data_IF_387838169410
#
_entry.id   IF_387838169410
#
_cell.length_a   1.000
_cell.length_b   1.000
_cell.length_c   1.000
_cell.angle_alpha   90.00
_cell.angle_beta   90.00
_cell.angle_gamma   90.00
#
_symmetry.space_group_name_H-M   'P 1'
#
loop_
_entity.id
_entity.type
_entity.pdbx_description
1 polymer ?
#
# COMPACT_ATOMS: atom_id res chain seq x y z
N UNK A 1 36.23 -20.92 8.62
CA UNK A 1 35.37 -20.19 9.34
C UNK A 1 33.85 -20.27 8.25
N UNK A 2 32.67 -21.43 8.19
CA UNK A 2 31.72 -21.53 7.79
C UNK A 2 30.45 -20.21 8.05
N UNK A 3 30.47 -19.30 6.67
CA UNK A 3 29.45 -18.39 6.99
C UNK A 3 28.16 -18.98 6.74
N UNK A 4 27.45 -18.68 7.46
CA UNK A 4 26.02 -19.59 7.36
C UNK A 4 25.41 -18.13 6.55
N UNK A 5 24.56 -19.14 5.75
CA UNK A 5 23.83 -18.39 4.59
C UNK A 5 22.32 -18.33 4.96
N UNK A 6 22.53 -17.07 6.27
CA UNK A 6 20.46 -16.83 7.02
C UNK A 6 19.40 -16.79 5.86
N UNK A 7 19.12 -17.66 5.70
CA UNK A 7 18.00 -17.53 4.74
C UNK A 7 17.27 -16.43 4.55
N UNK A 8 17.41 -15.57 3.21
CA UNK A 8 16.42 -14.64 3.06
C UNK A 8 15.08 -13.72 3.64
N UNK A 9 15.15 -12.91 3.95
CA UNK A 9 14.16 -12.34 4.87
C UNK A 9 13.02 -11.88 3.32
N UNK A 10 11.74 -12.52 3.33
CA UNK A 10 11.12 -11.55 2.59
C UNK A 10 10.69 -10.39 2.84
N UNK A 11 10.87 -9.29 1.89
CA UNK A 11 10.55 -7.94 1.87
C UNK A 11 9.62 -7.36 1.16
N UNK A 12 8.34 -7.39 2.67
CA UNK A 12 7.16 -6.94 1.88
C UNK A 12 6.46 -5.33 1.19
N UNK A 13 7.56 -4.44 1.54
CA UNK A 13 7.23 -2.90 0.94
C UNK A 13 6.09 -2.95 1.38
N UNK A 14 5.80 -3.28 2.41
CA UNK A 14 4.17 -2.45 3.07
C UNK A 14 5.08 -0.87 3.90
N UNK A 15 3.60 -0.28 4.19
CA UNK A 15 3.91 1.03 4.42
C UNK A 15 3.25 1.15 5.61
N UNK A 16 2.96 0.33 6.60
CA UNK A 16 2.62 0.59 8.11
C UNK A 16 3.44 0.55 9.01
N UNK A 17 4.45 1.18 9.46
CA UNK A 17 5.08 1.25 10.58
C UNK A 17 4.98 0.59 12.24
N UNK A 18 3.23 0.24 12.22
CA UNK A 18 3.25 -0.58 13.37
C UNK A 18 3.59 -2.27 13.15
N UNK A 19 4.01 -2.74 12.21
CA UNK A 19 4.39 -3.74 11.68
C UNK A 19 5.38 -3.68 11.24
N UNK A 20 6.50 -5.01 11.32
CA UNK A 20 7.63 -5.22 10.71
C UNK A 20 7.36 -6.54 9.58
N UNK A 21 8.14 -6.31 8.74
CA UNK A 21 8.42 -7.02 7.57
C UNK A 21 8.61 -8.87 8.33
N UNK A 22 9.18 -8.77 9.51
CA UNK A 22 9.45 -10.14 10.43
C UNK A 22 7.71 -10.64 10.74
N UNK A 23 7.08 -9.62 11.05
CA UNK A 23 5.39 -9.58 11.50
C UNK A 23 4.86 -10.24 10.36
N UNK A 24 4.89 -9.40 9.36
CA UNK A 24 4.20 -9.84 8.12
C UNK A 24 4.33 -11.02 7.63
N UNK A 25 6.12 -11.61 7.32
CA UNK A 25 6.35 -12.84 7.21
C UNK A 25 5.76 -14.00 8.02
N UNK A 26 5.37 -13.69 9.17
CA UNK A 26 5.14 -14.74 10.10
C UNK A 26 3.35 -14.59 10.02
N UNK A 27 2.77 -13.62 10.27
CA UNK A 27 1.18 -14.18 9.61
C UNK A 27 1.04 -14.72 8.46
N UNK A 28 1.80 -14.54 7.29
CA UNK A 28 1.68 -14.83 6.16
C UNK A 28 1.84 -16.44 6.10
N UNK A 29 3.34 -17.02 6.71
CA UNK A 29 3.44 -18.17 6.66
C UNK A 29 2.61 -18.44 7.98
N UNK A 30 2.49 -18.39 8.50
CA UNK A 30 1.28 -18.88 9.55
C UNK A 30 -0.10 -19.59 9.05
N UNK A 31 -0.72 -19.00 8.23
CA UNK A 31 -1.60 -18.88 7.56
C UNK A 31 -1.98 -19.61 6.00
N UNK A 32 -0.80 -19.31 5.55
CA UNK A 32 -0.14 -20.30 4.49
C UNK A 32 -0.35 -21.78 4.85
N UNK A 33 0.64 -21.73 6.12
CA UNK A 33 0.72 -23.27 6.39
C UNK A 33 -0.60 -23.93 6.77
N UNK A 34 -1.63 -23.03 7.28
CA UNK A 34 -2.78 -23.86 7.17
C UNK A 34 -3.69 -24.26 6.26
N UNK A 35 -3.76 -23.16 5.36
CA UNK A 35 -3.92 -23.39 4.24
C UNK A 35 -3.53 -24.43 3.33
N UNK A 36 -2.51 -24.56 3.44
CA UNK A 36 -1.51 -25.61 3.16
C UNK A 36 -1.87 -27.10 3.39
N UNK A 37 -2.74 -26.93 4.58
CA UNK A 37 -2.93 -28.29 4.93
C UNK A 37 -4.20 -28.78 4.47
N UNK A 38 -5.09 -28.07 4.51
CA UNK A 38 -6.40 -28.21 3.36
C UNK A 38 -6.04 -29.08 2.54
N UNK A 39 -5.20 -28.23 1.35
CA UNK A 39 -5.16 -28.10 0.04
C UNK A 39 -4.60 -30.15 -0.08
N UNK A 40 -3.67 -30.30 0.61
CA UNK A 40 -2.87 -31.65 1.08
C UNK A 40 -3.61 -32.79 2.03
N UNK A 41 -4.67 -32.40 2.35
CA UNK A 41 -5.28 -33.22 2.88
C UNK A 41 -5.32 -33.52 4.38
N UNK A 42 -3.69 -33.07 4.84
CA UNK A 42 -3.64 -33.10 6.29
C UNK A 42 -4.14 -32.15 7.66
N UNK A 43 -5.18 -30.84 7.18
CA UNK A 43 -5.53 -30.54 8.42
C UNK A 43 -6.27 -31.22 8.88
N UNK A 44 -6.24 -31.05 10.21
CA UNK A 44 -6.92 -31.58 11.57
C UNK A 44 -8.11 -30.88 11.69
N UNK A 45 -9.23 -31.63 12.02
CA UNK A 45 -10.54 -31.40 12.28
C UNK A 45 -10.69 -31.88 13.91
N UNK A 46 -12.28 -31.77 14.64
CA UNK A 46 -12.13 -32.31 15.35
C UNK A 46 -12.07 -33.56 16.17
N UNK A 47 -11.92 -33.85 17.20
CA UNK A 47 -11.75 -35.61 17.20
C UNK A 47 -10.30 -36.33 16.88
N UNK A 48 -9.34 -35.24 15.89
CA UNK A 48 -8.34 -35.76 15.33
C UNK A 48 -8.47 -36.23 13.84
N UNK A 49 -9.53 -36.12 13.58
CA UNK A 49 -10.29 -36.56 12.25
C UNK A 49 -9.66 -35.26 11.35
N UNK A 50 -9.85 -35.79 9.84
CA UNK A 50 -8.99 -34.56 8.66
C UNK A 50 -10.34 -34.00 8.38
N UNK A 51 -9.84 -32.61 7.90
CA UNK A 51 -11.10 -31.93 7.24
C UNK A 51 -10.91 -32.71 5.41
N UNK A 52 -12.23 -32.05 4.96
CA UNK A 52 -12.05 -32.30 3.68
C UNK A 52 -11.22 -31.66 2.84
N UNK A 53 -10.12 -32.67 2.00
CA UNK A 53 -9.32 -32.17 0.97
C UNK A 53 -9.96 -30.98 -0.17
N UNK A 54 -9.46 -29.71 0.01
CA UNK A 54 -9.83 -28.93 -0.82
C UNK A 54 -8.99 -28.58 -2.13
N UNK A 55 -9.80 -28.49 -3.17
CA UNK A 55 -9.52 -27.76 -4.16
C UNK A 55 -9.37 -26.12 -4.14
N UNK A 56 -9.04 -25.55 -5.07
CA UNK A 56 -9.05 -24.05 -5.57
C UNK A 56 -8.81 -23.36 -4.38
N UNK A 57 -8.08 -24.40 -3.34
CA UNK A 57 -7.70 -23.25 -2.35
C UNK A 57 -6.11 -22.83 -2.76
N UNK A 58 -5.92 -21.25 -3.05
CA UNK A 58 -5.28 -20.03 -3.18
C UNK A 58 -4.27 -19.62 -2.11
N UNK A 59 -2.79 -19.58 -2.04
CA UNK A 59 -1.81 -18.98 -1.14
C UNK A 59 -1.94 -17.10 -1.28
N UNK A 60 -2.83 -17.28 0.09
CA UNK A 60 -2.43 -15.79 0.34
C UNK A 60 -1.07 -15.31 0.01
N UNK A 61 -1.34 -13.86 -0.69
CA UNK A 61 0.02 -13.05 -0.78
C UNK A 61 -0.48 -11.83 0.24
N UNK A 62 0.58 -10.87 0.40
CA UNK A 62 0.31 -10.12 2.00
C UNK A 62 0.17 -8.77 0.87
N UNK A 63 -0.58 -8.00 1.32
CA UNK A 63 -1.38 -6.72 0.39
C UNK A 63 -1.47 -5.48 1.04
N UNK A 64 -0.90 -4.71 1.18
CA UNK A 64 -0.17 -3.35 1.75
C UNK A 64 -1.43 -2.72 2.56
N UNK A 65 -2.80 -2.64 1.21
CA UNK A 65 -3.47 -2.01 1.52
C UNK A 65 -5.04 -2.72 2.55
N UNK A 66 -4.61 -4.12 1.99
CA UNK A 66 -5.70 -4.62 3.65
C UNK A 66 -4.84 -4.41 4.78
N UNK A 67 -3.48 -4.35 5.03
CA UNK A 67 -2.93 -4.01 6.10
C UNK A 67 -3.46 -3.01 6.96
N UNK A 68 -3.66 -2.28 6.09
CA UNK A 68 -3.94 -0.80 6.30
C UNK A 68 -5.34 -0.47 6.95
N UNK A 69 -6.67 -1.68 6.42
CA UNK A 69 -8.07 -1.48 6.28
C UNK A 69 -7.90 -2.00 7.90
N UNK A 70 -6.71 -3.26 8.19
CA UNK A 70 -6.22 -3.90 9.75
C UNK A 70 -5.99 -2.85 10.90
N UNK A 71 -5.33 -2.22 10.28
CA UNK A 71 -4.71 -1.14 11.09
C UNK A 71 -5.45 0.06 11.50
N UNK A 72 -6.51 0.16 10.53
CA UNK A 72 -7.88 1.11 11.12
C UNK A 72 -8.84 0.28 12.33
N UNK A 73 -8.49 -1.00 11.93
CA UNK A 73 -9.34 -2.04 13.08
C UNK A 73 -9.01 -1.89 14.34
N UNK A 74 -7.69 -1.95 14.15
CA UNK A 74 -6.69 -2.28 15.82
C UNK A 74 -6.84 -0.68 16.30
N UNK A 75 -6.83 0.13 15.78
CA UNK A 75 -6.78 1.84 16.06
C UNK A 75 -8.13 2.32 16.82
N UNK A 76 -9.02 1.84 16.41
CA UNK A 76 -9.87 1.48 17.82
C UNK A 76 -9.88 0.96 18.73
N UNK A 77 -9.31 0.11 19.44
CA UNK A 77 -8.77 -0.39 20.66
C UNK A 77 -10.30 -1.59 20.98
N UNK A 78 -11.14 -2.04 19.50
CA UNK A 78 -12.35 -2.49 20.15
C UNK A 78 -12.11 -4.29 19.38
N UNK A 79 -13.21 -4.86 19.77
CA UNK A 79 -12.97 -6.63 19.59
C UNK A 79 -14.91 -6.29 18.54
N UNK A 80 -15.67 -5.47 19.16
CA UNK A 80 -16.77 -5.43 18.57
C UNK A 80 -17.39 -4.29 18.47
N UNK A 81 -18.25 -4.04 17.01
CA UNK A 81 -18.97 -2.67 16.82
C UNK A 81 -18.52 -2.26 15.99
N UNK A 82 -16.71 -2.72 15.50
CA UNK A 82 -15.74 -2.32 14.27
C UNK A 82 -16.48 -2.84 12.83
N UNK A 83 -16.92 -1.59 12.04
CA UNK A 83 -17.42 -2.28 10.80
C UNK A 83 -15.94 -2.79 9.63
N UNK A 84 -16.78 -3.79 9.54
CA UNK A 84 -16.40 -4.76 8.50
C UNK A 84 -15.86 -4.02 6.88
N UNK A 85 -14.52 -3.82 6.67
CA UNK A 85 -14.50 -3.15 4.91
C UNK A 85 -15.32 -4.00 3.90
N UNK A 86 -15.72 -2.86 3.16
CA UNK A 86 -16.38 -3.36 1.99
C UNK A 86 -15.85 -4.13 1.10
N UNK A 87 -16.49 -5.20 1.00
CA UNK A 87 -16.14 -6.49 -0.56
C UNK A 87 -14.98 -7.32 0.31
N UNK A 88 -14.76 -6.95 1.57
CA UNK A 88 -13.65 -8.10 2.63
C UNK A 88 -13.81 -8.26 3.66
N UNK A 89 -13.13 -9.42 4.29
CA UNK A 89 -13.55 -9.72 5.54
C UNK A 89 -12.72 -9.96 6.58
N UNK A 90 -12.94 -9.86 7.68
CA UNK A 90 -12.26 -8.93 8.87
C UNK A 90 -12.23 -9.75 10.34
N UNK A 91 -10.98 -9.94 10.72
CA UNK A 91 -10.96 -10.67 12.11
C UNK A 91 -10.42 -9.61 12.98
N UNK A 92 -11.08 -9.60 14.57
CA UNK A 92 -10.16 -9.00 15.23
C UNK A 92 -10.40 -9.79 16.72
N UNK A 93 -9.06 -9.82 17.42
CA UNK A 93 -9.11 -10.14 18.39
C UNK A 93 -7.89 -9.20 19.97
N UNK A 94 -8.77 -9.34 21.02
CA UNK A 94 -7.93 -9.18 22.10
C UNK A 94 -6.56 -10.08 22.11
N UNK A 95 -5.63 -9.63 22.82
CA UNK A 95 -4.38 -10.71 23.18
C UNK A 95 -3.98 -10.12 24.61
N UNK A 96 -2.91 -10.26 25.64
CA UNK A 96 -2.61 -10.07 26.57
C UNK A 96 -1.39 -9.48 26.19
N UNK A 97 -0.72 -8.20 26.42
CA UNK A 97 0.50 -7.39 25.52
C UNK A 97 1.75 -8.72 26.06
N UNK A 98 2.64 -8.51 25.13
CA UNK A 98 3.67 -9.09 25.24
C UNK A 98 5.18 -8.41 25.00
N UNK A 99 6.65 -8.49 24.92
CA UNK A 99 7.43 -7.62 24.39
C UNK A 99 7.80 -8.89 23.30
N UNK A 100 6.86 -9.61 23.16
CA UNK A 100 7.54 -10.55 21.81
C UNK A 100 6.36 -11.14 20.96
N UNK A 101 6.49 -9.87 20.60
CA UNK A 101 4.92 -10.12 19.67
C UNK A 101 4.66 -10.99 18.68
N UNK A 102 5.95 -11.31 18.15
CA UNK A 102 6.22 -12.88 16.83
C UNK A 102 5.72 -14.02 17.57
N UNK A 103 5.28 -14.22 19.12
CA UNK A 103 5.11 -15.51 19.53
C UNK A 103 3.53 -15.44 19.47
N UNK A 104 2.93 -14.12 19.77
CA UNK A 104 1.92 -14.50 19.73
C UNK A 104 0.54 -14.19 18.85
N UNK A 105 1.56 -13.72 17.60
CA UNK A 105 0.91 -13.66 16.60
C UNK A 105 0.37 -15.46 15.78
N UNK A 106 1.67 -16.35 16.00
CA UNK A 106 1.71 -17.51 15.57
C UNK A 106 0.28 -17.95 16.63
N UNK A 107 0.15 -17.68 17.56
CA UNK A 107 -0.87 -18.17 18.32
C UNK A 107 -1.96 -17.28 17.84
N UNK A 108 -2.42 -16.35 17.63
CA UNK A 108 -4.01 -15.25 17.09
C UNK A 108 -4.10 -16.26 16.02
N UNK A 109 -3.12 -16.57 14.61
CA UNK A 109 -3.70 -17.01 13.40
C UNK A 109 -4.20 -18.75 13.72
N UNK A 110 -3.68 -19.51 14.82
CA UNK A 110 -4.14 -20.58 14.98
C UNK A 110 -4.80 -21.04 15.55
N UNK A 111 -5.23 -20.00 16.92
CA UNK A 111 -6.85 -19.83 17.73
C UNK A 111 -7.63 -19.45 16.59
N UNK A 112 -7.68 -18.51 16.13
CA UNK A 112 -8.98 -18.23 14.78
C UNK A 112 -8.85 -19.31 14.20
N UNK A 113 -8.06 -20.56 13.68
CA UNK A 113 -8.37 -21.57 13.05
C UNK A 113 -8.72 -22.69 13.66
N UNK A 114 -7.61 -23.36 14.51
CA UNK A 114 -8.22 -24.32 15.94
C UNK A 114 -9.22 -24.15 16.63
N UNK A 115 -9.98 -23.03 16.99
CA UNK A 115 -10.68 -23.24 18.21
C UNK A 115 -12.17 -23.10 17.25
N UNK A 116 -12.09 -22.51 16.12
CA UNK A 116 -13.63 -22.75 15.34
C UNK A 116 -13.54 -23.76 15.23
N UNK A 117 -12.63 -24.46 14.19
CA UNK A 117 -12.32 -26.30 13.93
C UNK A 117 -12.30 -27.47 14.91
N UNK A 118 -11.95 -27.25 15.93
CA UNK A 118 -12.22 -28.24 17.35
C UNK A 118 -13.22 -28.51 17.92
N UNK A 119 -14.20 -26.91 18.05
CA UNK A 119 -15.18 -26.59 18.75
C UNK A 119 -16.46 -27.66 17.72
N UNK A 120 -16.42 -27.36 16.39
CA UNK A 120 -17.35 -27.32 15.53
C UNK A 120 -17.17 -28.45 14.81
N UNK A 121 -16.31 -28.86 13.97
CA UNK A 121 -15.46 -29.53 13.21
C UNK A 121 -16.10 -29.14 11.69
N UNK A 122 -15.56 -29.13 10.57
CA UNK A 122 -15.61 -29.42 9.15
C UNK A 122 -16.72 -29.96 8.69
N UNK A 123 -17.75 -30.28 8.28
CA UNK A 123 -17.81 -31.15 7.49
C UNK A 123 -17.85 -31.37 6.22
N UNK A 124 -18.18 -32.95 5.49
CA UNK A 124 -18.04 -32.57 4.16
C UNK A 124 -18.98 -32.70 3.14
N UNK A 125 -19.81 -31.81 2.65
CA UNK A 125 -19.19 -31.00 1.72
C UNK A 125 -18.84 -29.90 3.15
N UNK A 126 -17.89 -29.41 3.33
CA UNK A 126 -16.80 -27.96 4.23
C UNK A 126 -17.77 -26.27 3.82
N UNK A 127 -19.02 -26.43 4.79
CA UNK A 127 -20.22 -25.69 5.04
C UNK A 127 -19.50 -24.72 5.77
N UNK A 128 -20.02 -23.09 5.68
CA UNK A 128 -20.00 -22.45 6.81
C UNK A 128 -20.99 -22.31 7.65
N UNK A 129 -20.95 -22.61 9.15
CA UNK A 129 -21.85 -22.53 10.03
C UNK A 129 -21.53 -21.72 10.97
N UNK A 130 -23.17 -21.91 12.42
CA UNK A 130 -22.47 -21.00 13.12
C UNK A 130 -20.76 -21.79 14.15
N UNK A 131 -19.84 -21.02 14.70
CA UNK A 131 -19.03 -21.28 15.23
C UNK A 131 -17.71 -21.10 14.28
N UNK A 132 -18.00 -21.32 13.11
CA UNK A 132 -16.80 -21.38 12.01
C UNK A 132 -17.04 -20.52 11.28
N UNK A 133 -16.92 -19.19 11.99
CA UNK A 133 -17.07 -18.09 11.46
C UNK A 133 -15.55 -17.26 10.66
N UNK A 134 -15.06 -17.78 11.85
CA UNK A 134 -13.65 -17.13 12.31
C UNK A 134 -12.60 -18.24 11.01
N UNK A 135 -12.66 -19.17 11.19
CA UNK A 135 -12.41 -20.59 10.37
C UNK A 135 -12.88 -20.20 9.12
N UNK A 136 -13.83 -19.56 8.68
CA UNK A 136 -14.51 -19.84 7.47
C UNK A 136 -13.63 -18.48 6.28
N UNK A 137 -13.79 -17.47 7.04
CA UNK A 137 -12.97 -16.00 6.75
C UNK A 137 -11.34 -16.33 6.28
N UNK A 138 -10.60 -17.38 7.32
CA UNK A 138 -9.45 -17.63 7.01
C UNK A 138 -9.12 -18.48 6.11
N UNK A 139 -10.10 -19.97 5.74
CA UNK A 139 -10.10 -20.85 4.99
C UNK A 139 -10.06 -20.96 3.64
N UNK A 140 -11.29 -19.41 3.21
CA UNK A 140 -11.74 -18.94 2.37
C UNK A 140 -11.28 -19.13 0.85
N UNK A 141 -11.33 -20.43 0.29
CA UNK A 141 -10.70 -21.15 -0.78
C UNK A 141 -10.21 -20.03 -1.87
N UNK A 142 -11.16 -19.26 -2.07
CA UNK A 142 -11.06 -17.82 -3.51
C UNK A 142 -10.24 -16.94 -3.59
N UNK A 143 -10.00 -16.54 -1.72
CA UNK A 143 -8.82 -15.56 -1.29
C UNK A 143 -7.40 -15.86 -1.55
N UNK A 144 -7.11 -14.76 -2.15
CA UNK A 144 -6.13 -14.65 -2.31
C UNK A 144 -4.69 -13.65 -1.88
N UNK A 145 -5.01 -12.49 -0.78
CA UNK A 145 -4.51 -11.47 -0.32
C UNK A 145 -5.21 -11.29 0.73
N UNK A 146 -4.06 -11.01 1.65
CA UNK A 146 -3.87 -10.54 3.31
C UNK A 146 -3.32 -9.84 3.85
N UNK A 147 -3.67 -8.85 4.75
CA UNK A 147 -2.91 -7.87 5.63
C UNK A 147 -3.41 -7.74 7.17
N UNK A 148 -2.91 -7.80 8.02
CA UNK A 148 -2.59 -7.92 9.53
C UNK A 148 -2.14 -6.97 9.77
N UNK A 149 -2.74 -6.03 10.99
CA UNK A 149 -2.07 -5.19 12.10
C UNK A 149 -2.05 -5.46 13.41
N UNK A 150 -1.50 -4.60 14.72
CA UNK A 150 -1.64 -5.14 15.85
C UNK A 150 -1.35 -3.72 16.98
N UNK A 151 -2.23 -3.50 17.27
CA UNK A 151 -1.96 -2.31 18.65
C UNK A 151 -1.90 -2.35 19.60
N UNK A 152 -1.09 -1.96 20.82
CA UNK A 152 -1.48 -2.08 22.07
C UNK A 152 -2.19 -0.89 22.66
N UNK A 153 -3.19 -1.40 23.11
CA UNK A 153 -3.91 -0.20 24.02
C UNK A 153 -4.13 -0.55 25.59
N UNK A 154 -3.46 -0.02 26.52
CA UNK A 154 -3.67 -0.13 28.00
C UNK A 154 -3.57 -1.16 28.29
N UNK A 155 -1.97 -1.80 27.75
CA UNK A 155 -1.51 -2.69 28.15
C UNK A 155 -2.29 -4.73 27.57
N UNK A 156 -3.52 -3.96 26.43
CA UNK A 156 -4.19 -5.03 26.17
C UNK A 156 -3.52 -5.11 24.64
N UNK A 157 -2.69 -5.99 23.79
CA UNK A 157 -3.01 -5.91 22.32
C UNK A 157 -4.01 -6.56 21.89
N UNK A 158 -4.18 -5.73 20.49
CA UNK A 158 -5.39 -6.07 19.15
C UNK A 158 -5.07 -6.21 18.28
N UNK A 159 -4.78 -7.16 17.73
CA UNK A 159 -4.80 -7.72 16.60
C UNK A 159 -5.76 -8.13 15.73
N UNK A 160 -5.45 -7.67 13.92
CA UNK A 160 -6.64 -7.91 13.37
C UNK A 160 -5.87 -8.12 11.69
N UNK A 161 -6.65 -9.09 11.04
CA UNK A 161 -6.56 -8.92 9.42
C UNK A 161 -8.04 -9.18 8.67
N UNK A 162 -7.22 -8.77 7.81
CA UNK A 162 -8.26 -8.22 6.46
C UNK A 162 -7.71 -8.97 5.48
N UNK A 163 -8.74 -9.92 4.57
CA UNK A 163 -8.76 -10.59 3.29
C UNK A 163 -9.40 -9.91 1.87
N UNK A 164 -9.04 -10.15 1.49
CA UNK A 164 -9.79 -9.84 -0.14
C UNK A 164 -10.85 -10.32 -0.79
N UNK A 165 -11.75 -11.22 0.27
CA UNK A 165 -12.67 -12.02 -0.19
C UNK A 165 -13.52 -11.72 1.10
N UNK A 166 -15.23 -11.52 0.75
CA UNK A 166 -16.00 -11.20 2.14
C UNK A 166 -16.19 -12.83 2.42
N UNK A 167 -16.93 -12.99 3.80
CA UNK A 167 -16.79 -14.11 4.37
C UNK A 167 -17.67 -14.95 3.36
N UNK A 168 -17.69 -16.10 3.67
CA UNK A 168 -18.61 -16.94 2.99
C UNK A 168 -19.90 -17.26 3.77
N UNK A 169 -20.95 -17.01 3.29
CA UNK A 169 -22.32 -16.52 4.09
C UNK A 169 -22.77 -18.24 4.64
N UNK A 170 -23.62 -17.92 5.66
CA UNK A 170 -24.58 -19.38 6.04
C UNK A 170 -24.19 -20.31 5.17
N UNK A 171 -24.31 -21.40 5.11
CA UNK A 171 -24.51 -22.98 4.05
C UNK A 171 -23.56 -22.31 3.04
N UNK A 172 -23.16 -21.44 2.48
CA UNK A 172 -22.11 -21.74 1.43
C UNK A 172 -20.58 -22.00 2.21
N UNK A 173 -20.24 -22.65 0.59
CA UNK A 173 -18.91 -23.50 1.16
C UNK A 173 -17.80 -22.56 1.10
N UNK A 174 -16.86 -22.85 2.07
CA UNK A 174 -15.90 -22.22 2.75
C UNK A 174 -14.84 -22.33 1.86
N UNK A 175 -14.60 -23.54 1.31
CA UNK A 175 -14.01 -24.16 -0.37
C UNK A 175 -14.41 -25.25 -0.86
N UNK A 176 -13.85 -25.48 -1.98
CA UNK A 176 -14.43 -26.55 -2.93
C UNK A 176 -13.71 -27.74 -2.35
N UNK A 177 -14.74 -29.11 -2.46
CA UNK A 177 -14.10 -30.47 -1.80
C UNK A 177 -12.94 -30.92 -2.89
N UNK A 178 -12.15 -31.40 -2.89
CA UNK A 178 -11.20 -32.13 -4.31
C UNK A 178 -10.05 -32.18 -3.97
N UNK A 179 -8.86 -32.82 -5.16
CA UNK A 179 -7.92 -32.73 -5.06
C UNK A 179 -7.02 -31.34 -5.32
N UNK A 180 -6.18 -31.52 -4.23
CA UNK A 180 -5.20 -30.14 -4.57
C UNK A 180 -4.24 -29.86 -6.12
N UNK A 181 -4.32 -28.64 -6.30
CA UNK A 181 -3.80 -28.27 -7.23
C UNK A 181 -5.16 -28.47 -8.34
N UNK A 182 -6.19 -28.58 -8.14
CA UNK A 182 -7.00 -28.06 -9.05
C UNK A 182 -7.39 -26.70 -8.68
N UNK A 183 -6.59 -25.78 -9.55
CA UNK A 183 -6.64 -24.16 -9.86
C UNK A 183 -7.42 -23.82 -11.12
N UNK A 184 -8.76 -23.60 -10.65
CA UNK A 184 -9.56 -23.47 -11.88
C UNK A 184 -10.61 -22.25 -12.02
N UNK A 185 -10.21 -21.31 -10.81
CA UNK A 185 -10.87 -19.91 -10.03
C UNK A 185 -10.56 -18.93 -10.38
N UNK A 186 -9.13 -19.06 -10.95
CA UNK A 186 -8.76 -17.48 -12.03
C UNK A 186 -7.71 -18.57 -12.99
N UNK A 187 -8.07 -17.21 -13.93
CA UNK A 187 -6.91 -17.70 -15.49
C UNK A 187 -5.63 -17.66 -15.33
N UNK A 188 -4.80 -18.90 -16.35
CA UNK A 188 -3.36 -18.47 -15.58
C UNK A 188 -2.88 -19.25 -14.28
N UNK A 189 -3.77 -19.81 -13.19
CA UNK A 189 -3.86 -20.51 -12.66
C UNK A 189 -2.29 -21.39 -12.03
N UNK A 190 -1.11 -21.46 -11.55
CA UNK A 190 -0.04 -22.11 -11.34
C UNK A 190 -0.34 -23.14 -9.79
N UNK A 191 -0.14 -24.59 -10.41
CA UNK A 191 -0.21 -24.96 -8.83
C UNK A 191 1.41 -24.83 -8.76
N UNK A 192 1.66 -24.91 -7.04
CA UNK A 192 2.99 -24.90 -6.88
C UNK A 192 3.39 -26.15 -6.55
N UNK A 193 4.74 -26.31 -6.46
CA UNK A 193 5.40 -27.62 -5.18
C UNK A 193 4.78 -28.19 -3.88
N UNK A 194 3.66 -27.31 -3.22
CA UNK A 194 3.43 -27.59 -2.02
C UNK A 194 1.60 -27.77 -2.14
N UNK A 195 1.28 -28.35 -3.02
CA UNK A 195 -0.12 -28.42 -3.91
C UNK A 195 -1.29 -27.77 -3.60
N UNK A 196 -0.74 -26.26 -3.69
CA UNK A 196 -1.51 -25.36 -3.19
C UNK A 196 -1.99 -24.05 -4.54
N UNK A 197 -2.58 -23.66 -5.04
CA UNK A 197 -3.24 -22.63 -5.62
C UNK A 197 -2.12 -21.27 -5.93
N UNK A 198 -1.40 -20.85 -6.90
CA UNK A 198 -1.21 -19.30 -6.86
C UNK A 198 -2.02 -18.74 -8.15
N UNK A 199 -2.96 -17.78 -7.90
CA UNK A 199 -3.78 -17.35 -8.82
C UNK A 199 -2.81 -16.61 -9.92
N UNK A 200 -3.42 -16.72 -10.90
CA UNK A 200 -2.54 -15.86 -11.96
C UNK A 200 -2.78 -14.33 -11.76
N UNK A 201 -2.66 -14.14 -13.36
CA UNK A 201 -3.12 -12.10 -13.36
C UNK A 201 -4.96 -12.23 -12.93
N UNK A 202 -5.41 -11.17 -12.58
CA UNK A 202 -6.64 -11.05 -12.50
C UNK A 202 -6.95 -10.38 -13.87
N UNK A 203 -7.12 -11.73 -14.93
CA UNK A 203 -8.02 -11.28 -15.92
C UNK A 203 -9.30 -10.89 -15.46
N UNK A 204 -10.18 -9.93 -15.78
CA UNK A 204 -11.55 -9.47 -15.85
C UNK A 204 -12.53 -10.64 -16.49
N UNK A 205 -12.75 -11.67 -16.24
CA UNK A 205 -12.95 -13.13 -16.59
C UNK A 205 -14.20 -13.62 -15.66
N UNK A 206 -14.94 -13.05 -14.89
CA UNK A 206 -15.69 -13.74 -14.22
C UNK A 206 -16.50 -14.77 -15.24
N UNK A 207 -16.23 -16.13 -15.35
CA UNK A 207 -16.86 -16.55 -15.66
C UNK A 207 -18.67 -17.18 -15.11
N UNK A 208 -19.66 -16.07 -15.12
CA UNK A 208 -21.00 -15.96 -13.78
C UNK A 208 -22.03 -15.40 -15.60
N UNK A 209 -22.44 -16.70 -15.73
CA UNK A 209 -23.27 -16.21 -16.88
C UNK A 209 -24.54 -16.22 -15.67
N UNK A 210 -25.16 -14.90 -15.74
CA UNK A 210 -26.49 -14.73 -15.51
C UNK A 210 -26.37 -13.53 -16.18
N UNK A 211 -28.56 -13.09 -16.54
CA UNK A 211 -28.49 -11.98 -16.98
C UNK A 211 -29.41 -10.95 -16.04
N UNK A 212 -29.50 -9.75 -16.84
CA UNK A 212 -30.46 -8.85 -16.52
C UNK A 212 -29.69 -8.08 -15.52
N UNK A 213 -30.44 -6.66 -15.69
CA UNK A 213 -30.79 -5.39 -16.38
C UNK A 213 -30.73 -4.05 -16.10
N UNK A 214 -30.09 -3.06 -16.56
CA UNK A 214 -29.84 -1.68 -15.80
C UNK A 214 -31.03 -1.02 -15.95
N UNK A 215 -31.03 -0.60 -14.75
CA UNK A 215 -31.84 1.21 -15.35
C UNK A 215 -31.24 2.01 -14.31
N UNK A 216 -30.86 3.05 -14.96
CA UNK A 216 -30.54 4.59 -15.18
C UNK A 216 -31.51 5.24 -14.29
N UNK A 217 -30.86 5.84 -13.53
CA UNK A 217 -31.77 7.53 -12.98
C UNK A 217 -30.63 8.41 -12.99
N UNK A 218 -30.30 9.42 -13.80
CA UNK A 218 -30.05 10.90 -13.53
C UNK A 218 -31.44 11.78 -12.82
N UNK A 219 -30.42 12.61 -11.81
CA UNK A 219 -31.67 13.90 -11.76
C UNK A 219 -30.41 15.21 -11.08
N UNK A 220 -30.63 15.86 -11.59
CA UNK A 220 -30.09 17.21 -12.04
C UNK A 220 -30.26 18.31 -11.03
N UNK A 221 -29.00 19.28 -11.19
CA UNK A 221 -28.46 20.67 -10.15
C UNK A 221 -29.90 21.64 -10.37
N UNK A 222 -30.43 22.45 -9.16
CA UNK A 222 -31.00 23.49 -9.31
C UNK A 222 -30.14 24.52 -8.66
N UNK A 223 -29.75 25.56 -8.87
CA UNK A 223 -29.38 27.04 -8.56
C UNK A 223 -30.49 27.58 -8.28
N UNK A 224 -29.81 28.59 -7.10
CA UNK A 224 -30.83 30.12 -7.05
C UNK A 224 -29.39 30.77 -6.01
N UNK A 225 -29.59 32.45 -5.95
CA UNK A 225 -28.41 33.05 -5.31
C UNK A 225 -28.50 33.98 -4.66
N UNK A 226 -27.80 35.20 -4.37
CA UNK A 226 -27.77 36.22 -3.60
C UNK A 226 -27.67 36.43 -2.30
N UNK A 227 -26.57 37.09 -1.20
CA UNK A 227 -26.12 38.64 -1.13
C UNK A 227 -25.15 38.70 -1.14
N UNK A 228 -24.24 39.54 -2.01
CA UNK A 228 -22.95 40.58 -0.83
C UNK A 228 -23.20 41.17 0.22
N UNK A 229 -22.32 41.25 1.14
CA UNK A 229 -22.21 42.22 2.04
C UNK A 229 -20.80 42.46 2.63
N UNK A 230 -20.09 43.74 2.33
CA UNK A 230 -18.81 44.27 2.19
C UNK A 230 -18.80 44.99 4.04
N UNK A 231 -17.75 44.37 4.63
CA UNK A 231 -17.49 45.13 6.28
C UNK A 231 -15.91 44.79 5.94
N UNK A 232 -15.20 45.90 6.09
CA UNK A 232 -13.71 46.24 5.92
C UNK A 232 -12.79 46.95 7.37
N UNK A 233 -11.49 46.23 7.81
CA UNK A 233 -11.28 46.88 9.14
C UNK A 233 -11.36 46.32 10.49
N UNK A 234 -10.50 45.90 11.21
CA UNK A 234 -8.93 46.35 11.09
C UNK A 234 -8.06 45.01 11.63
N UNK A 235 -6.90 45.46 11.62
CA UNK A 235 -5.63 44.48 11.88
C UNK A 235 -5.32 44.26 13.02
N UNK A 236 -5.36 42.50 13.46
CA UNK A 236 -4.40 42.82 14.74
C UNK A 236 -3.42 41.13 14.06
N UNK A 237 -2.55 41.42 14.39
CA UNK A 237 -1.19 40.49 13.92
C UNK A 237 -0.98 38.97 15.41
N UNK A 238 -1.52 37.69 14.50
CA UNK A 238 -1.50 36.91 15.78
C UNK A 238 0.26 36.69 15.78
N UNK A 239 0.85 36.93 16.70
CA UNK A 239 2.28 36.17 17.10
C UNK A 239 2.20 34.86 16.41
N UNK A 240 3.37 34.44 15.45
CA UNK A 240 3.26 32.87 15.02
C UNK A 240 4.28 32.18 16.80
N UNK A 241 3.80 31.61 17.71
CA UNK A 241 4.01 30.54 18.19
C UNK A 241 4.80 30.10 17.75
N UNK A 242 6.15 29.43 17.64
CA UNK A 242 7.35 28.84 16.88
C UNK A 242 7.05 27.57 17.96
N UNK A 243 6.43 26.87 17.55
CA UNK A 243 6.39 25.34 18.24
C UNK A 243 7.73 24.67 17.81
N UNK A 244 8.65 24.96 18.27
CA UNK A 244 10.10 23.99 17.96
C UNK A 244 9.39 22.79 17.98
N UNK A 245 10.09 21.98 17.16
CA UNK A 245 9.83 20.03 16.75
C UNK A 245 11.15 19.83 17.72
N UNK A 246 10.49 19.11 18.27
CA UNK A 246 11.42 18.21 19.04
C UNK A 246 12.96 17.21 19.00
N UNK A 247 13.76 17.61 19.61
CA UNK A 247 14.92 17.19 18.90
C UNK A 247 15.09 15.55 18.32
N UNK A 248 13.97 14.70 19.33
CA UNK A 248 14.07 13.49 19.25
C UNK A 248 13.53 12.59 17.85
N UNK A 249 12.74 13.66 17.55
CA UNK A 249 11.19 13.56 16.45
C UNK A 249 11.98 14.61 15.04
N UNK A 250 13.22 14.84 15.18
CA UNK A 250 14.18 15.66 13.89
C UNK A 250 15.86 15.21 13.61
N UNK A 251 15.81 14.07 13.49
CA UNK A 251 17.44 13.92 13.08
C UNK A 251 17.71 13.35 11.87
N UNK A 252 16.90 13.39 10.69
CA UNK A 252 17.47 13.49 9.49
C UNK A 252 18.01 14.87 8.45
N UNK A 253 16.93 16.02 9.11
CA UNK A 253 17.35 17.14 8.71
C UNK A 253 17.38 18.47 10.35
N UNK A 254 18.26 18.27 10.97
CA UNK A 254 18.25 18.55 12.17
C UNK A 254 18.55 20.45 12.46
N UNK A 255 18.86 20.76 11.09
CA UNK A 255 18.70 22.22 10.81
C UNK A 255 17.43 22.61 10.22
N UNK A 256 16.55 22.00 9.75
CA UNK A 256 15.39 22.27 9.07
C UNK A 256 14.05 22.12 10.45
N UNK A 257 13.45 22.76 11.17
CA UNK A 257 12.41 22.71 11.81
C UNK A 257 10.86 23.02 11.38
N UNK A 258 10.81 22.17 9.96
CA UNK A 258 10.02 22.31 8.88
C UNK A 258 8.78 21.30 9.15
N UNK A 259 9.11 20.13 8.98
CA UNK A 259 8.76 18.88 8.98
C UNK A 259 9.46 17.83 10.23
N UNK A 260 8.67 17.03 10.51
CA UNK A 260 9.08 15.94 11.44
C UNK A 260 9.56 14.63 10.43
N UNK A 261 10.71 13.53 11.00
CA UNK A 261 11.32 12.57 9.96
C UNK A 261 10.41 11.86 9.55
N UNK A 262 9.16 12.06 10.75
CA UNK A 262 8.08 10.86 10.57
C UNK A 262 7.42 11.38 9.15
N UNK A 263 7.32 12.55 9.18
CA UNK A 263 7.02 13.01 7.45
C UNK A 263 7.69 12.72 6.24
N UNK A 264 8.73 13.01 6.47
CA UNK A 264 10.14 13.64 5.83
C UNK A 264 10.03 11.87 5.49
N UNK A 265 9.89 10.72 5.95
CA UNK A 265 9.88 9.62 5.55
C UNK A 265 8.46 9.02 5.00
N UNK A 266 7.59 9.79 5.08
CA UNK A 266 6.29 9.75 4.15
C UNK A 266 6.51 9.85 2.51
N UNK A 267 7.50 10.98 2.50
CA UNK A 267 7.77 11.86 1.18
C UNK A 267 8.45 10.46 -0.02
N UNK A 268 9.87 10.57 1.21
CA UNK A 268 11.21 9.49 0.84
C UNK A 268 10.78 8.34 0.19
N UNK A 269 9.73 7.87 0.56
CA UNK A 269 9.09 6.23 0.86
C UNK A 269 8.20 6.02 -0.41
N UNK A 270 7.25 7.00 -0.32
CA UNK A 270 6.38 7.23 -0.88
C UNK A 270 6.45 7.25 -2.76
N UNK A 271 8.00 7.93 -2.82
CA UNK A 271 8.69 8.19 -4.10
C UNK A 271 9.13 7.06 -4.44
N UNK A 272 10.10 6.24 -4.18
CA UNK A 272 10.74 5.20 -3.61
C UNK A 272 9.77 3.90 -3.85
N UNK A 273 8.68 4.36 -3.44
CA UNK A 273 7.86 3.21 -4.21
C UNK A 273 7.51 3.27 -5.33
N UNK A 274 7.00 4.12 -5.53
CA UNK A 274 6.45 4.27 -7.31
C UNK A 274 7.45 4.32 -8.35
N UNK A 275 8.92 4.66 -8.02
CA UNK A 275 10.00 4.31 -8.73
C UNK A 275 10.16 2.76 -8.70
N UNK A 276 10.16 2.10 -7.71
CA UNK A 276 10.34 0.45 -7.91
C UNK A 276 9.21 -0.47 -8.55
N UNK A 277 8.08 0.28 -8.38
CA UNK A 277 6.95 -0.22 -8.77
C UNK A 277 6.95 0.04 -10.44
N UNK A 278 7.17 1.01 -10.97
CA UNK A 278 7.95 1.32 -12.16
C UNK A 278 9.02 0.69 -13.18
N UNK A 279 9.88 0.85 -12.39
CA UNK A 279 11.14 0.02 -12.88
C UNK A 279 11.04 -1.68 -13.04
N UNK A 280 10.06 -2.20 -12.11
CA UNK A 280 9.64 -3.62 -12.52
C UNK A 280 8.31 -3.69 -13.32
N UNK A 281 7.67 -2.81 -13.98
CA UNK A 281 6.61 -2.71 -14.88
C UNK A 281 5.60 -3.21 -14.36
N UNK A 282 5.30 -3.12 -12.99
CA UNK A 282 3.88 -2.88 -12.48
C UNK A 282 2.65 -1.44 -12.50
N UNK A 283 3.46 -0.37 -12.67
CA UNK A 283 2.55 0.82 -13.05
C UNK A 283 1.87 0.83 -13.79
N UNK A 284 0.56 1.07 -14.19
CA UNK A 284 -0.61 0.75 -15.14
C UNK A 284 -0.65 2.64 -15.69
N UNK A 285 -1.08 2.29 -16.86
CA UNK A 285 -1.18 3.76 -17.87
C UNK A 285 -2.51 3.39 -18.24
N UNK A 286 -2.81 4.06 -18.93
CA UNK A 286 -4.12 4.56 -19.25
C UNK A 286 -4.33 2.66 -20.26
N UNK A 287 -3.50 3.05 -21.17
CA UNK A 287 -3.16 1.38 -22.43
C UNK A 287 -1.80 0.42 -22.24
N UNK A 288 -2.36 -0.22 -20.83
CA UNK A 288 -1.37 -1.12 -20.00
C UNK A 288 -0.17 -0.40 -19.12
N UNK A 289 0.72 -1.41 -19.11
CA UNK A 289 1.55 -1.46 -17.83
C UNK A 289 2.71 -0.19 -18.47
N UNK A 290 3.69 1.09 -17.65
CA UNK A 290 4.81 1.01 -18.23
C UNK A 290 5.95 0.24 -17.88
N UNK A 291 6.64 0.00 -19.58
CA UNK A 291 7.96 -0.73 -19.44
C UNK A 291 8.70 -0.70 -18.60
N UNK A 292 9.57 -1.51 -18.50
CA UNK A 292 10.38 -1.42 -16.85
C UNK A 292 11.59 -0.38 -17.30
N UNK A 293 12.28 0.04 -16.29
CA UNK A 293 13.70 0.57 -15.84
C UNK A 293 14.46 0.28 -15.54
N UNK A 294 15.40 -0.02 -16.84
CA UNK A 294 16.60 -0.18 -16.28
C UNK A 294 17.67 0.24 -15.31
N UNK A 295 17.48 1.27 -15.03
CA UNK A 295 18.76 1.80 -13.63
C UNK A 295 17.68 3.17 -13.14
N UNK A 296 16.88 3.10 -12.92
CA UNK A 296 16.11 3.78 -11.66
C UNK A 296 16.70 3.61 -10.24
N UNK A 297 17.31 5.15 -10.22
CA UNK A 297 17.94 5.20 -8.81
C UNK A 297 16.60 5.83 -7.77
N UNK A 298 17.22 5.05 -6.22
CA UNK A 298 16.79 5.15 -5.52
C UNK A 298 16.95 6.62 -5.07
N UNK A 299 15.95 6.92 -4.48
CA UNK A 299 16.08 8.70 -3.88
C UNK A 299 16.86 8.64 -2.38
N UNK A 300 17.57 8.96 -1.60
CA UNK A 300 17.40 9.68 -0.92
C UNK A 300 16.54 10.86 -0.19
N UNK A 301 16.83 11.40 1.07
CA UNK A 301 16.01 12.56 1.69
C UNK A 301 16.77 13.51 1.67
N UNK A 302 16.93 14.71 1.18
CA UNK A 302 17.75 15.79 0.78
C UNK A 302 17.39 17.39 1.55
N UNK A 303 17.94 17.58 2.55
CA UNK A 303 17.67 18.72 3.36
C UNK A 303 17.88 19.99 3.10
N UNK A 304 18.82 20.32 2.01
CA UNK A 304 18.53 21.15 0.96
C UNK A 304 17.61 21.76 0.38
N UNK A 305 16.87 20.56 -0.42
CA UNK A 305 15.91 20.55 -1.04
C UNK A 305 14.37 20.58 -0.26
N UNK A 306 14.67 20.22 0.83
CA UNK A 306 13.65 20.54 2.04
C UNK A 306 13.48 22.15 2.89
N UNK A 307 14.30 22.64 2.77
CA UNK A 307 15.02 24.23 3.08
C UNK A 307 13.96 25.38 1.99
N UNK A 308 14.55 24.63 0.55
CA UNK A 308 13.79 25.19 -0.50
C UNK A 308 12.66 24.83 -0.73
N UNK A 309 11.80 24.19 -0.92
CA UNK A 309 10.70 23.36 -0.95
C UNK A 309 9.79 24.15 -0.17
N UNK A 310 10.46 24.61 1.08
CA UNK A 310 9.41 25.14 2.26
C UNK A 310 9.40 26.62 1.97
N UNK A 311 10.89 26.79 1.29
CA UNK A 311 10.67 28.22 0.76
C UNK A 311 8.99 28.88 -0.21
N UNK A 312 9.19 27.88 -0.90
CA UNK A 312 8.49 27.84 -2.20
C UNK A 312 7.08 27.47 -1.33
N UNK A 313 7.09 26.39 -0.70
CA UNK A 313 5.86 26.67 -0.26
C UNK A 313 4.60 27.67 0.56
N UNK A 314 6.05 28.24 1.42
CA UNK A 314 5.84 29.52 2.23
C UNK A 314 4.79 30.73 1.24
N UNK A 315 5.21 30.45 -0.41
CA UNK A 315 4.65 31.68 -1.13
C UNK A 315 3.29 31.72 -1.51
N UNK A 316 2.81 29.99 -0.92
CA UNK A 316 1.00 29.76 -1.14
C UNK A 316 0.82 30.07 -2.68
N UNK A 317 1.70 30.26 -3.69
CA UNK A 317 1.26 30.20 -4.89
C UNK A 317 0.65 29.16 -5.95
N UNK A 318 -0.40 29.36 -6.90
CA UNK A 318 -1.33 28.11 -6.86
C UNK A 318 -0.11 27.37 -8.37
N UNK A 319 0.93 27.62 -8.74
CA UNK A 319 1.77 27.24 -9.45
C UNK A 319 3.24 26.37 -9.55
N UNK A 320 3.17 25.75 -9.68
CA UNK A 320 5.13 25.23 -9.84
C UNK A 320 6.15 25.94 -10.52
N UNK A 321 6.80 26.26 -8.91
CA UNK A 321 8.21 27.51 -9.50
C UNK A 321 9.29 26.74 -10.14
N UNK A 322 9.62 26.51 -11.45
CA UNK A 322 11.13 26.25 -11.96
C UNK A 322 12.11 26.90 -12.13
N UNK A 323 12.21 28.46 -11.68
CA UNK A 323 12.83 29.35 -11.08
C UNK A 323 14.46 28.60 -10.33
N UNK A 324 13.96 28.17 -9.59
CA UNK A 324 15.35 27.44 -8.76
C UNK A 324 15.89 26.33 -9.16
N UNK A 325 16.86 25.80 -8.18
CA UNK A 325 17.66 24.87 -8.06
C UNK A 325 17.19 22.84 -8.39
N UNK A 326 16.24 23.40 -8.23
CA UNK A 326 15.39 22.13 -8.17
C UNK A 326 14.08 21.66 -9.19
N UNK A 327 13.27 20.54 -9.15
CA UNK A 327 12.35 20.40 -9.97
C UNK A 327 11.29 20.45 -8.90
N UNK A 328 9.86 20.81 -9.44
CA UNK A 328 9.32 20.98 -8.01
C UNK A 328 8.08 20.16 -8.90
N UNK A 329 7.31 19.82 -7.74
CA UNK A 329 5.61 19.43 -7.40
C UNK A 329 5.04 19.92 -6.63
N UNK A 330 3.91 20.25 -6.70
CA UNK A 330 3.04 21.29 -5.93
C UNK A 330 2.04 20.28 -5.58
N UNK A 331 0.66 20.63 -4.49
CA UNK A 331 -0.55 20.37 -4.21
C UNK A 331 -1.58 20.55 -3.36
N UNK A 332 -2.41 21.34 -3.44
CA UNK A 332 -3.01 21.97 -2.55
C UNK A 332 -4.07 20.98 -2.07
N UNK A 333 -4.05 21.05 -1.49
CA UNK A 333 -5.80 20.41 0.07
C UNK A 333 -6.75 21.53 0.18
N UNK A 334 -7.68 21.32 -0.27
CA UNK A 334 -8.65 22.17 0.47
C UNK A 334 -9.17 22.11 1.96
N UNK A 335 -8.23 21.92 2.79
CA UNK A 335 -7.89 21.87 3.81
C UNK A 335 -7.01 22.43 4.86
N UNK A 336 -7.21 23.64 5.92
CA UNK A 336 -6.40 24.42 6.11
C UNK A 336 -5.78 23.69 7.88
N UNK A 337 -6.72 22.37 8.48
CA UNK A 337 -6.89 21.62 9.55
C UNK A 337 -6.18 20.53 9.07
N UNK A 338 -5.90 19.72 7.84
CA UNK A 338 -5.41 18.32 7.83
C UNK A 338 -4.30 18.12 8.53
N UNK A 339 -4.19 16.83 9.17
CA UNK A 339 -2.96 16.63 9.61
C UNK A 339 -1.73 16.59 8.60
N UNK A 340 -0.51 16.98 8.80
CA UNK A 340 0.80 16.81 7.63
C UNK A 340 1.19 15.53 7.21
N UNK A 341 0.63 14.51 8.05
CA UNK A 341 0.93 12.84 7.97
C UNK A 341 -0.10 12.67 6.75
N UNK A 342 -1.29 13.10 6.75
CA UNK A 342 -2.56 12.70 5.76
C UNK A 342 -2.07 13.66 4.56
N UNK A 343 -1.64 14.65 5.06
CA UNK A 343 -1.78 15.70 3.43
C UNK A 343 -0.24 15.18 3.09
N UNK A 344 0.35 14.42 3.59
CA UNK A 344 2.06 13.98 2.62
C UNK A 344 1.76 12.53 2.00
N UNK A 345 0.42 11.92 2.80
CA UNK A 345 0.28 10.90 1.91
C UNK A 345 -0.77 11.16 0.30
N UNK A 346 -1.68 12.11 0.77
CA UNK A 346 -2.17 12.43 -0.50
C UNK A 346 -1.98 13.28 -1.32
N UNK A 347 -0.82 13.83 -1.05
CA UNK A 347 -0.40 14.19 -1.98
C UNK A 347 0.60 13.90 -2.80
N UNK A 348 2.06 13.39 -2.67
CA UNK A 348 2.54 11.71 -3.09
C UNK A 348 1.72 10.72 -3.76
N UNK A 349 0.15 10.79 -3.69
CA UNK A 349 -0.10 9.65 -4.17
C UNK A 349 -1.24 10.51 -5.15
N UNK A 350 -1.43 11.48 -5.06
CA UNK A 350 -2.17 11.80 -6.37
C UNK A 350 -1.26 12.32 -7.43
N UNK A 351 -0.13 13.10 -7.25
CA UNK A 351 1.29 12.89 -7.92
C UNK A 351 1.76 11.35 -8.85
N UNK A 352 1.82 10.39 -8.21
CA UNK A 352 1.78 9.08 -8.17
C UNK A 352 0.90 8.34 -9.26
N UNK A 353 -0.25 8.77 -9.21
CA UNK A 353 -1.35 8.04 -9.76
C UNK A 353 -2.32 9.06 -11.23
N UNK A 354 -1.28 10.49 -11.34
CA UNK A 354 -1.59 11.67 -12.38
C UNK A 354 -1.12 9.96 -13.69
N UNK A 355 -0.53 9.45 -13.68
CA UNK A 355 -0.68 8.07 -14.95
C UNK A 355 -1.45 7.46 -15.13
N UNK A 356 -2.30 6.79 -13.98
CA UNK A 356 -3.68 6.03 -14.30
C UNK A 356 -4.15 6.23 -15.62
N UNK A 357 -4.69 7.37 -15.69
CA UNK A 357 -5.33 8.19 -16.82
C UNK A 357 -4.76 8.78 -17.88
N UNK A 358 -3.43 8.70 -17.90
CA UNK A 358 -2.83 9.38 -19.11
C UNK A 358 -1.53 7.89 -19.74
N UNK A 359 -0.19 8.22 -20.70
CA UNK A 359 -0.26 7.30 -21.47
C UNK A 359 1.61 8.19 -21.21
N UNK A 360 2.41 7.34 -20.96
CA UNK A 360 4.20 8.02 -21.88
C UNK A 360 4.20 7.17 -22.90
N UNK A 361 5.20 7.14 -23.90
CA UNK A 361 5.35 7.09 -25.03
C UNK A 361 6.32 5.91 -24.91
N UNK A 362 5.97 4.78 -25.63
CA UNK A 362 6.77 3.36 -24.76
C UNK A 362 7.33 2.49 -25.61
N UNK A 363 6.80 2.50 -26.86
CA UNK A 363 7.83 2.37 -28.37
C UNK A 363 8.75 2.98 -28.26
N UNK A 364 9.92 1.46 -28.38
CA UNK A 364 11.56 2.04 -29.21
C UNK A 364 11.73 2.97 -29.44
N UNK A 365 10.61 3.59 -31.04
CA UNK A 365 11.43 4.42 -31.70
C UNK A 365 10.84 5.81 -30.78
N UNK A 366 10.19 5.80 -29.70
CA UNK A 366 9.30 6.87 -28.83
C UNK A 366 10.24 7.71 -27.75
N UNK A 367 10.70 6.10 -26.84
CA UNK A 367 12.02 6.21 -26.31
C UNK A 367 11.25 6.84 -24.84
N UNK A 368 10.45 6.72 -24.23
CA UNK A 368 9.93 7.36 -23.26
C UNK A 368 10.66 8.62 -22.81
N UNK A 369 9.91 9.40 -24.15
CA UNK A 369 10.31 10.87 -24.52
C UNK A 369 9.38 11.54 -23.23
N UNK A 370 9.77 12.38 -22.29
CA UNK A 370 8.47 13.42 -22.06
C UNK A 370 8.68 14.69 -22.75
N UNK A 371 7.20 15.20 -22.34
CA UNK A 371 6.25 16.05 -23.13
C UNK A 371 5.72 16.55 -22.17
N UNK A 372 5.49 17.95 -21.52
CA UNK A 372 4.65 18.65 -21.23
C UNK A 372 3.07 18.20 -21.66
N UNK A 373 3.10 17.99 -22.74
CA UNK A 373 1.56 18.07 -23.48
C UNK A 373 0.80 16.29 -22.81
N UNK A 374 2.12 15.97 -21.69
CA UNK A 374 1.42 14.01 -21.75
C UNK A 374 0.47 14.26 -20.45
N UNK A 375 0.16 15.53 -20.05
CA UNK A 375 0.11 16.04 -18.66
C UNK A 375 0.50 15.01 -17.40
N UNK A 376 1.51 14.58 -16.73
CA UNK A 376 1.98 13.98 -15.92
C UNK A 376 2.95 14.46 -15.24
N UNK A 377 3.09 16.03 -15.55
CA UNK A 377 4.37 16.91 -14.65
C UNK A 377 5.17 16.10 -13.50
N UNK A 378 3.84 16.05 -12.46
CA UNK A 378 3.90 15.59 -11.34
C UNK A 378 4.24 14.21 -11.33
N UNK A 379 3.77 13.14 -12.25
CA UNK A 379 4.51 11.19 -11.85
C UNK A 379 5.45 11.54 -12.54
N UNK A 380 5.98 12.56 -13.61
CA UNK A 380 7.45 12.16 -14.37
C UNK A 380 8.75 13.24 -13.04
N UNK A 381 8.35 13.69 -12.44
CA UNK A 381 9.08 14.35 -11.13
C UNK A 381 9.17 13.25 -10.15
N UNK A 382 8.30 12.59 -9.81
CA UNK A 382 8.23 11.04 -8.77
C UNK A 382 9.65 10.53 -9.32
N UNK A 383 9.34 9.66 -10.46
CA UNK A 383 9.75 8.85 -11.60
C UNK A 383 10.86 9.12 -12.42
N UNK A 384 11.09 10.14 -12.42
CA UNK A 384 12.60 10.78 -13.11
C UNK A 384 13.78 10.24 -12.77
N UNK A 385 14.63 9.26 -13.79
CA UNK A 385 15.57 8.63 -13.38
C UNK A 385 16.43 9.04 -12.53
N UNK A 386 17.56 10.03 -12.59
CA UNK A 386 18.17 10.82 -12.63
C UNK A 386 17.94 11.17 -11.10
N UNK A 387 17.09 11.49 -10.92
CA UNK A 387 16.27 12.43 -9.68
C UNK A 387 16.90 10.94 -8.18
N UNK A 388 17.89 11.75 -7.73
CA UNK A 388 18.58 10.89 -6.69
C UNK A 388 18.20 11.65 -5.07
N UNK A 389 17.88 12.90 -5.09
CA UNK A 389 17.50 13.71 -3.65
C UNK A 389 15.71 14.09 -3.73
N UNK A 390 14.94 13.76 -2.53
CA UNK A 390 13.87 14.28 -2.46
C UNK A 390 14.01 15.22 -0.92
N UNK A 391 13.22 16.19 -0.91
CA UNK A 391 12.67 17.38 -0.11
C UNK A 391 11.90 18.20 0.09
N UNK A 392 11.07 18.00 0.91
CA UNK A 392 9.70 18.22 0.72
C UNK A 392 8.87 19.36 2.07
N UNK A 393 8.06 20.09 2.29
CA UNK A 393 7.17 20.71 2.96
C UNK A 393 6.17 20.99 2.59
N UNK A 394 5.22 21.54 4.13
CA UNK A 394 3.81 21.20 4.17
C UNK A 394 3.84 22.62 5.36
N UNK A 395 3.04 23.50 4.42
CA UNK A 395 2.09 24.70 4.65
C UNK A 395 1.41 24.54 4.76
N UNK A 396 0.90 25.89 5.68
CA UNK A 396 -0.60 25.92 6.01
C UNK A 396 -0.85 27.14 5.85
N UNK A 397 -1.28 27.53 4.12
CA UNK A 397 -1.94 28.75 3.53
C UNK A 397 -3.11 28.94 4.31
N UNK A 398 -3.95 30.07 4.09
CA UNK A 398 -5.11 30.62 4.22
C UNK A 398 -6.49 29.69 4.91
N UNK A 399 -7.10 29.06 3.86
CA UNK A 399 -8.29 28.07 3.85
C UNK A 399 -7.48 26.74 3.53
N UNK A 400 -6.22 26.76 3.07
CA UNK A 400 -6.30 25.23 2.19
C UNK A 400 -4.22 24.98 2.44
N UNK A 401 -4.45 23.65 2.63
CA UNK A 401 -2.71 23.17 2.97
C UNK A 401 -1.62 23.27 1.48
N UNK A 402 -0.58 23.91 1.28
CA UNK A 402 0.19 23.68 0.52
C UNK A 402 1.40 22.85 0.64
N UNK A 403 1.43 21.62 -0.42
CA UNK A 403 2.54 21.06 -0.31
C UNK A 403 3.43 20.84 -1.20
N UNK A 404 4.13 20.94 -0.94
CA UNK A 404 5.60 20.87 -1.95
C UNK A 404 7.00 20.31 -2.01
N UNK A 405 7.18 19.16 -3.08
CA UNK A 405 8.25 18.85 -3.30
C UNK A 405 9.92 19.41 -3.73
N UNK A 406 10.55 19.38 -3.60
CA UNK A 406 11.86 19.73 -4.60
C UNK A 406 12.85 18.09 -5.16
N UNK A 407 12.87 18.38 -6.21
CA UNK A 407 14.16 17.37 -6.63
C UNK A 407 15.08 17.37 -7.07
N UNK A 408 16.49 16.63 -6.50
CA UNK A 408 17.78 17.14 -7.25
C UNK A 408 18.45 15.86 -7.64
N UNK A 409 19.11 16.33 -8.28
CA UNK A 409 19.43 16.61 -9.61
C UNK A 409 18.38 17.48 -10.13
N UNK A 410 18.47 18.64 -10.58
CA UNK A 410 17.13 19.22 -11.23
C UNK A 410 17.09 18.73 -12.80
N UNK A 411 16.50 18.24 -13.25
CA UNK A 411 16.75 16.97 -15.22
C UNK A 411 15.92 17.03 -15.77
N UNK A 412 14.58 17.63 -15.22
CA UNK A 412 13.39 17.73 -16.08
C UNK A 412 13.13 18.37 -17.17
N UNK A 413 12.80 17.89 -18.07
CA UNK A 413 12.78 18.99 -19.18
C UNK A 413 12.15 18.37 -20.84
N UNK A 414 11.00 19.23 -21.85
CA UNK A 414 11.56 18.63 -22.88
C UNK A 414 11.73 17.93 -23.64
N UNK A 415 11.81 16.48 -24.73
CA UNK A 415 12.52 15.93 -25.27
C UNK A 415 13.72 14.79 -24.63
N UNK A 416 13.38 14.92 -23.06
CA UNK A 416 14.32 14.28 -22.46
C UNK A 416 13.62 12.99 -22.14
N UNK A 417 14.77 11.59 -22.08
CA UNK A 417 13.67 10.51 -21.33
C UNK A 417 13.48 10.74 -19.92
N UNK A 418 12.38 10.27 -19.49
CA UNK A 418 11.92 9.94 -18.04
C UNK A 418 12.80 9.04 -17.38
N UNK A 419 12.79 8.06 -18.28
CA UNK A 419 13.72 6.85 -17.71
C UNK A 419 14.16 6.06 -18.53
N UNK A 420 15.43 5.37 -18.58
CA UNK A 420 15.87 4.25 -19.96
C UNK A 420 14.76 2.95 -19.88
N UNK A 421 14.44 2.90 -20.57
CA UNK A 421 13.90 1.46 -20.60
C UNK A 421 14.94 0.04 -20.71
N UNK A 422 14.20 -1.00 -19.81
CA UNK A 422 14.56 -2.42 -20.22
C UNK A 422 14.46 -2.81 -18.92
N UNK A 423 14.91 -3.80 -18.65
CA UNK A 423 14.95 -4.97 -17.86
C UNK A 423 15.17 -4.21 -16.22
N UNK A 424 14.80 -4.60 -15.48
CA UNK A 424 15.03 -3.53 -14.10
C UNK A 424 16.50 -4.40 -13.80
N UNK A 425 17.13 -3.10 -13.20
CA UNK A 425 18.44 -2.62 -12.74
C UNK A 425 19.53 -3.53 -14.06
N UNK A 426 19.16 -3.66 -14.77
CA UNK A 426 20.07 -3.91 -15.92
C UNK A 426 21.57 -3.25 -16.26
N UNK A 427 21.18 -2.17 -15.99
CA UNK A 427 22.07 -1.08 -16.43
C UNK A 427 22.85 0.10 -14.46
N UNK A 428 22.61 -0.51 -13.66
CA UNK A 428 22.39 -0.20 -12.25
C UNK A 428 24.19 0.08 -12.27
N UNK A 429 24.79 -0.56 -12.85
CA UNK A 429 26.26 -0.11 -13.22
C UNK A 429 26.66 0.75 -13.64
N UNK A 430 26.01 1.53 -14.17
CA UNK A 430 25.97 3.19 -14.95
C UNK A 430 26.17 4.00 -13.51
N UNK A 431 25.89 3.60 -12.55
CA UNK A 431 26.06 4.67 -11.47
C UNK A 431 27.20 3.57 -10.42
N UNK A 432 28.84 3.97 -10.66
CA UNK A 432 29.57 3.32 -9.74
C UNK A 432 29.23 3.00 -8.27
N UNK A 433 29.68 1.73 -7.25
CA UNK A 433 29.13 1.53 -6.24
C UNK A 433 28.15 1.42 -5.78
N UNK A 434 27.04 1.56 -7.04
CA UNK A 434 25.29 1.01 -6.80
C UNK A 434 25.45 -0.73 -6.99
N UNK A 435 24.51 -0.74 -6.05
CA UNK A 435 23.75 -2.30 -5.96
C UNK A 435 21.74 -2.45 -6.37
N UNK A 436 21.52 -3.61 -6.97
CA UNK A 436 20.04 -3.50 -7.04
C UNK A 436 19.33 -3.72 -6.03
N UNK A 437 18.47 -3.27 -5.09
CA UNK A 437 17.39 -3.39 -4.77
C UNK A 437 16.21 -2.68 -4.84
N UNK A 438 15.42 -3.78 -4.51
CA UNK A 438 13.95 -3.42 -5.11
C UNK A 438 13.45 -2.89 -6.55
N UNK A 439 14.30 -3.38 -7.27
CA UNK A 439 14.19 -2.70 -8.96
C UNK A 439 14.50 -1.37 -9.21
N UNK A 440 15.86 -0.79 -7.66
CA UNK A 440 16.12 0.49 -7.53
C UNK A 440 17.81 0.60 -7.69
N UNK A 441 18.92 1.64 -8.21
CA UNK A 441 19.73 1.62 -7.60
C UNK A 441 20.51 2.25 -7.00
N UNK A 442 20.52 1.30 -5.58
CA UNK A 442 20.84 1.88 -4.52
C UNK A 442 22.96 2.48 -4.26
N UNK A 443 23.59 2.90 -3.41
CA UNK A 443 24.57 2.82 -2.92
C UNK A 443 24.77 1.90 -1.83
#
# INVERSE_FOLDING_TARGET
>A
MTIFCSTGQAYFQCWNFKSTDTLREQYLRSINKLRRQIADGSAVNNNQTKCPQGQNVYRLSWDCELELKAQEAVDQCKTSGVPEPAGHSQLIKRVASTCTPTKILKNSISEWWNDDVQKVGVDNPPLNKQGLEQFAKLANGRATKIGCAQKNCNEQLYVACVVNEPAPAPDALIYEPGLGCNCTSFLDSKCNANKVCIAGHPGTATTTTTTSSTTTTTTTTTTTPTTTTTTTTTTTTPTTTTTTIASSENTICPQNQVITDKIRNIFLRRHNYYRSQLAQGFVKMRNGNARQASKMRRMTYDCPAEASAHSSATRCRNAADSSGNYDENFYFINSNTIEHKTAAREAANTWGLEISTRTMPQRDTERNMYSSSLGIPNFANMVWEAHSGVGCAIVRCNSRTNVVCHYSPKSIGDNRQIYKMGPACRRCHDYPGTRCVDGLCTV
#
